data_IF_296376889357
#
_entry.id   IF_296376889357
#
_cell.length_a   1.000
_cell.length_b   1.000
_cell.length_c   1.000
_cell.angle_alpha   90.00
_cell.angle_beta   90.00
_cell.angle_gamma   90.00
#
_symmetry.space_group_name_H-M   'P 1'
#
loop_
_entity.id
_entity.type
_entity.pdbx_description
1 polymer ?
#
# COMPACT_ATOMS: atom_id res chain seq x y z
N UNK A 1 21.02 18.37 9.07
CA UNK A 1 20.83 17.11 9.09
C UNK A 1 20.52 16.32 7.94
N UNK A 2 20.97 15.51 7.37
CA UNK A 2 20.69 14.81 6.13
C UNK A 2 19.68 14.04 6.37
N UNK A 3 18.50 14.07 5.99
CA UNK A 3 17.76 13.07 6.09
C UNK A 3 18.25 11.44 5.14
N UNK A 4 18.12 10.91 6.14
CA UNK A 4 18.70 9.47 4.93
C UNK A 4 17.79 8.87 4.07
N UNK A 5 17.96 8.70 2.85
CA UNK A 5 16.84 8.35 1.91
C UNK A 5 15.63 6.90 2.41
N UNK A 6 14.11 6.89 2.91
CA UNK A 6 13.62 6.31 3.25
C UNK A 6 13.49 4.89 1.52
N UNK A 7 13.47 3.90 1.96
CA UNK A 7 13.54 2.63 1.53
C UNK A 7 12.11 2.43 1.72
N UNK A 8 11.34 2.23 0.18
CA UNK A 8 10.15 2.50 0.00
C UNK A 8 9.83 3.88 -0.30
N UNK A 9 9.37 4.55 -1.40
CA UNK A 9 9.56 6.09 -1.73
C UNK A 9 10.28 7.01 -1.30
N UNK A 10 11.17 7.30 -2.16
CA UNK A 10 11.82 8.47 -2.64
C UNK A 10 11.34 9.01 -4.29
N UNK A 11 11.28 10.31 -3.93
CA UNK A 11 10.19 10.81 -5.05
C UNK A 11 11.55 11.07 -6.14
N UNK A 12 11.61 10.48 -6.97
CA UNK A 12 12.58 11.09 -8.34
C UNK A 12 12.45 10.66 -9.89
N UNK A 13 11.86 11.77 -10.22
CA UNK A 13 10.79 12.11 -11.53
C UNK A 13 11.47 11.23 -12.62
N UNK A 14 10.55 10.74 -13.42
CA UNK A 14 9.82 10.40 -14.40
C UNK A 14 10.74 10.54 -15.90
N UNK A 15 10.99 9.22 -16.04
CA UNK A 15 11.80 9.18 -17.51
C UNK A 15 11.12 8.23 -18.30
N UNK A 16 10.24 8.49 -19.39
CA UNK A 16 9.75 6.95 -20.44
C UNK A 16 10.43 5.99 -20.84
N UNK A 17 10.09 5.16 -20.72
CA UNK A 17 10.89 3.94 -21.24
C UNK A 17 10.05 3.16 -22.44
N UNK A 18 10.49 2.80 -23.44
CA UNK A 18 9.62 2.22 -24.58
C UNK A 18 9.05 0.93 -24.14
N UNK A 19 7.94 0.55 -24.74
CA UNK A 19 6.88 -0.88 -24.84
C UNK A 19 8.36 -1.72 -25.38
N UNK A 20 8.16 -2.99 -24.71
CA UNK A 20 8.73 -4.61 -25.18
C UNK A 20 7.20 -5.83 -25.11
N UNK A 21 7.64 -6.47 -25.70
CA UNK A 21 6.37 -7.74 -25.50
C UNK A 21 7.48 -8.74 -25.20
N UNK A 22 6.86 -8.83 -23.97
CA UNK A 22 7.57 -10.31 -23.18
C UNK A 22 6.76 -11.50 -23.46
N UNK A 23 6.48 -12.06 -23.99
CA UNK A 23 6.24 -13.73 -23.52
C UNK A 23 6.41 -14.65 -22.73
N UNK A 24 5.76 -15.23 -21.83
CA UNK A 24 5.62 -16.14 -20.94
C UNK A 24 6.25 -17.26 -20.48
N UNK A 25 7.55 -16.98 -19.98
CA UNK A 25 8.54 -18.11 -19.71
C UNK A 25 7.66 -19.24 -18.49
N UNK A 26 7.15 -20.46 -19.51
CA UNK A 26 7.01 -21.59 -18.26
C UNK A 26 8.40 -22.00 -17.14
N UNK A 27 9.19 -21.47 -16.83
CA UNK A 27 10.76 -21.91 -15.83
C UNK A 27 10.15 -22.71 -14.87
N UNK A 28 10.14 -23.86 -14.67
CA UNK A 28 10.13 -24.72 -13.59
C UNK A 28 12.06 -25.61 -13.62
N UNK A 29 12.83 -24.82 -12.69
CA UNK A 29 13.88 -25.44 -12.31
C UNK A 29 13.59 -26.19 -11.44
N UNK A 30 14.52 -27.44 -11.25
CA UNK A 30 13.89 -28.04 -10.01
C UNK A 30 15.32 -27.98 -9.12
N UNK A 31 15.31 -27.38 -8.29
CA UNK A 31 16.17 -27.74 -7.08
C UNK A 31 16.10 -28.64 -6.24
N UNK A 32 16.62 -29.91 -6.41
CA UNK A 32 17.72 -30.65 -4.98
C UNK A 32 18.71 -30.67 -4.29
N UNK A 33 18.61 -30.10 -3.51
CA UNK A 33 19.64 -29.82 -2.61
C UNK A 33 19.74 -29.89 -1.57
N UNK A 34 21.04 -31.05 -1.05
CA UNK A 34 21.38 -31.75 0.27
C UNK A 34 21.88 -30.90 1.24
N UNK A 35 21.13 -30.38 2.29
CA UNK A 35 21.39 -30.98 3.80
C UNK A 35 22.27 -30.31 4.22
N UNK A 36 22.08 -28.69 4.41
CA UNK A 36 22.47 -27.85 5.21
C UNK A 36 22.32 -26.55 5.25
N UNK A 37 21.11 -25.25 5.56
CA UNK A 37 21.60 -24.08 5.32
C UNK A 37 22.65 -23.15 5.58
N UNK A 38 23.93 -22.73 4.73
CA UNK A 38 24.49 -21.84 4.65
C UNK A 38 24.56 -20.75 5.02
N UNK A 39 23.15 -20.27 4.80
CA UNK A 39 23.38 -18.83 6.07
C UNK A 39 22.79 -19.12 7.21
N UNK A 40 22.88 -20.21 7.51
CA UNK A 40 22.57 -20.16 9.54
C UNK A 40 24.19 -19.70 10.08
N UNK A 41 25.13 -19.98 9.45
CA UNK A 41 26.39 -19.59 10.02
C UNK A 41 26.66 -18.11 10.15
N UNK A 42 26.22 -17.47 11.41
CA UNK A 42 26.44 -15.94 11.49
C UNK A 42 25.90 -15.27 11.25
N UNK A 43 26.08 -13.87 11.15
CA UNK A 43 25.41 -13.07 10.88
C UNK A 43 25.52 -12.51 9.46
N UNK A 44 25.04 -12.16 8.49
CA UNK A 44 25.15 -11.78 7.16
C UNK A 44 24.09 -10.57 6.71
N UNK A 45 24.95 -9.37 6.10
CA UNK A 45 24.46 -8.19 5.61
C UNK A 45 23.61 -8.70 4.16
N UNK A 46 22.29 -7.76 3.88
CA UNK A 46 22.02 -7.65 2.48
C UNK A 46 23.02 -7.66 1.46
N UNK A 47 24.33 -6.72 1.44
CA UNK A 47 24.87 -6.90 0.61
C UNK A 47 25.86 -8.15 0.25
N UNK A 48 25.77 -8.90 1.13
CA UNK A 48 26.61 -10.05 0.98
C UNK A 48 25.65 -10.94 0.63
N UNK A 49 24.46 -10.83 0.44
CA UNK A 49 23.50 -11.88 0.16
C UNK A 49 22.88 -11.57 -0.97
N UNK A 50 22.81 -10.74 -1.52
CA UNK A 50 21.74 -10.17 -2.30
C UNK A 50 22.01 -10.31 -4.26
N UNK A 51 21.55 -11.15 -4.89
CA UNK A 51 22.08 -11.21 -6.35
C UNK A 51 20.82 -11.77 -6.99
N UNK A 52 21.51 -12.71 -8.43
CA UNK A 52 20.37 -12.95 -9.02
C UNK A 52 19.46 -13.69 -8.36
N UNK A 53 18.35 -13.77 -8.89
CA UNK A 53 17.36 -14.95 -8.46
C UNK A 53 17.68 -16.25 -8.14
N UNK A 54 18.58 -17.07 -9.06
CA UNK A 54 19.32 -18.16 -9.29
C UNK A 54 20.08 -18.50 -8.37
N UNK A 55 20.75 -17.20 -7.70
CA UNK A 55 21.38 -17.99 -6.32
C UNK A 55 21.00 -17.40 -4.75
N UNK A 56 19.49 -17.52 -5.45
CA UNK A 56 18.64 -17.10 -3.79
C UNK A 56 18.98 -19.00 -3.05
N UNK A 57 19.50 -18.71 -1.53
CA UNK A 57 19.70 -19.85 -1.08
C UNK A 57 17.80 -20.19 -0.76
N UNK A 58 17.32 -21.30 -1.56
CA UNK A 58 15.71 -21.92 -1.23
C UNK A 58 15.96 -22.67 0.04
N UNK A 59 16.83 -23.49 -0.08
CA UNK A 59 16.45 -24.80 1.51
C UNK A 59 16.84 -23.86 2.58
N UNK A 60 16.55 -23.00 2.77
CA UNK A 60 17.18 -22.26 4.35
C UNK A 60 15.84 -21.66 4.82
N UNK A 61 14.84 -21.44 3.55
CA UNK A 61 14.00 -20.54 3.92
C UNK A 61 12.48 -21.88 4.34
N UNK A 62 11.56 -21.12 5.61
CA UNK A 62 10.67 -22.57 6.58
C UNK A 62 9.87 -22.71 5.52
N UNK A 63 9.62 -24.09 5.56
CA UNK A 63 8.40 -25.37 4.81
C UNK A 63 7.69 -24.86 5.57
N UNK A 64 6.22 -24.99 4.03
CA UNK A 64 5.01 -24.67 4.67
C UNK A 64 4.29 -25.90 3.56
N UNK A 65 3.20 -26.31 4.21
CA UNK A 65 2.47 -27.21 3.10
C UNK A 65 1.59 -26.29 2.50
N UNK A 66 0.67 -26.69 1.29
CA UNK A 66 0.12 -26.02 0.62
C UNK A 66 -1.19 -25.38 0.84
N UNK A 67 -1.69 -26.13 1.99
CA UNK A 67 -3.05 -25.80 3.26
C UNK A 67 -2.06 -24.76 3.94
N UNK A 68 -1.10 -24.39 4.38
CA UNK A 68 -0.66 -23.72 5.49
C UNK A 68 -0.45 -22.52 4.31
N UNK A 69 0.13 -22.90 3.23
CA UNK A 69 0.25 -21.32 2.08
C UNK A 69 -0.97 -20.85 1.34
N UNK A 70 -1.81 -21.55 1.49
CA UNK A 70 -3.33 -20.84 1.54
C UNK A 70 -3.95 -20.03 2.39
N UNK A 71 -4.11 -20.88 3.52
CA UNK A 71 -4.62 -20.17 4.70
C UNK A 71 -4.10 -19.28 5.66
N UNK A 72 -2.82 -19.21 5.41
CA UNK A 72 -1.98 -18.05 6.18
C UNK A 72 -1.90 -17.12 5.01
N UNK A 73 -1.87 -17.36 3.87
CA UNK A 73 -2.18 -16.04 3.18
C UNK A 73 -3.60 -15.37 3.51
N UNK A 74 -4.80 -16.06 3.24
CA UNK A 74 -6.21 -15.79 3.39
C UNK A 74 -6.03 -14.86 5.10
N UNK A 75 -5.32 -15.60 5.99
CA UNK A 75 -4.97 -14.88 7.50
C UNK A 75 -4.41 -13.73 7.28
N UNK A 76 -3.40 -13.16 6.55
CA UNK A 76 -2.66 -11.96 6.49
C UNK A 76 -3.99 -11.20 5.73
N UNK A 77 -4.47 -11.62 4.60
CA UNK A 77 -4.86 -10.57 3.67
C UNK A 77 -6.30 -9.91 4.64
N UNK A 78 -7.15 -11.05 5.18
CA UNK A 78 -8.50 -10.94 5.00
C UNK A 78 -8.78 -10.38 6.92
N UNK A 79 -8.34 -10.80 7.62
CA UNK A 79 -8.05 -11.07 9.34
C UNK A 79 -8.07 -9.37 9.91
N UNK A 80 -9.26 -8.85 10.15
CA UNK A 80 -9.01 -7.61 11.01
C UNK A 80 -8.22 -8.15 12.84
N UNK A 81 -7.37 -7.78 12.82
CA UNK A 81 -6.82 -7.65 13.84
C UNK A 81 -6.81 -6.55 15.06
N UNK A 82 -7.48 -6.47 16.17
CA UNK A 82 -7.68 -5.84 16.95
C UNK A 82 -6.57 -4.41 17.79
N UNK A 83 -5.21 -5.58 17.40
CA UNK A 83 -4.04 -4.97 17.48
C UNK A 83 -3.78 -3.34 16.33
N UNK A 84 -4.59 -3.54 15.89
CA UNK A 84 -4.63 -2.51 13.91
C UNK A 84 -5.73 -1.54 14.06
N UNK A 85 -5.65 -0.60 15.66
CA UNK A 85 -7.02 -0.11 15.42
C UNK A 85 -6.35 1.10 15.84
N UNK A 86 -6.85 2.19 15.04
CA UNK A 86 -6.69 3.76 15.45
C UNK A 86 -7.47 4.25 16.36
N UNK A 87 -6.89 5.42 17.05
CA UNK A 87 -7.47 6.25 18.73
C UNK A 87 -9.01 6.72 18.28
N UNK A 88 -8.28 7.34 16.89
CA UNK A 88 -9.75 7.77 16.03
C UNK A 88 -11.15 6.92 15.80
N UNK A 89 -10.91 5.58 15.56
CA UNK A 89 -11.69 4.27 15.56
C UNK A 89 -11.51 2.98 16.16
N UNK A 90 -12.11 3.03 17.31
CA UNK A 90 -11.59 2.29 18.28
C UNK A 90 -12.45 0.60 18.24
N UNK A 91 -13.21 0.93 17.42
CA UNK A 91 -14.47 -0.47 17.18
C UNK A 91 -14.40 -0.68 15.90
N UNK A 92 -12.77 0.16 14.95
CA UNK A 92 -12.81 -0.28 13.86
C UNK A 92 -11.62 -1.20 13.47
N UNK A 93 -11.01 -2.30 14.03
CA UNK A 93 -10.12 -3.29 13.56
C UNK A 93 -9.65 -3.20 12.08
N UNK A 94 -8.61 -3.42 11.53
CA UNK A 94 -8.15 -3.26 10.42
C UNK A 94 -6.99 -4.31 10.17
N UNK A 95 -7.30 -4.70 8.72
CA UNK A 95 -6.29 -5.68 8.56
C UNK A 95 -4.58 -4.89 8.36
N UNK A 96 -3.73 -5.62 7.99
CA UNK A 96 -2.29 -5.24 7.93
C UNK A 96 -2.86 -4.22 6.54
N UNK A 97 -1.87 -3.15 6.35
CA UNK A 97 -2.53 -1.80 5.08
C UNK A 97 -2.20 -2.04 4.09
N UNK A 98 -2.64 -3.40 3.32
CA UNK A 98 -2.37 -3.57 2.26
C UNK A 98 -2.65 -2.94 1.04
N UNK A 99 -3.66 -1.85 0.83
CA UNK A 99 -4.61 -0.90 -0.10
C UNK A 99 -3.83 0.18 0.06
N UNK A 100 -2.30 0.28 0.72
CA UNK A 100 -1.42 1.55 0.76
C UNK A 100 -0.18 1.39 0.04
N UNK A 101 0.12 0.88 -1.42
CA UNK A 101 1.26 0.36 -1.87
C UNK A 101 2.32 1.17 -1.91
N UNK A 102 2.12 2.71 -1.88
CA UNK A 102 3.09 3.92 -2.41
C UNK A 102 3.96 3.66 -0.84
N UNK A 103 4.31 3.16 -0.05
CA UNK A 103 5.01 3.35 1.22
C UNK A 103 4.78 1.68 2.10
N UNK A 104 5.35 1.86 3.31
CA UNK A 104 5.18 0.99 4.16
C UNK A 104 5.43 -0.58 4.21
N UNK A 105 5.97 -0.82 3.31
CA UNK A 105 6.72 -2.39 3.04
C UNK A 105 7.18 -2.92 4.01
N UNK A 106 8.49 -2.31 4.66
CA UNK A 106 9.00 -2.45 5.42
C UNK A 106 8.19 -2.54 7.00
N UNK A 107 6.99 -2.30 7.17
CA UNK A 107 5.82 -2.74 8.26
C UNK A 107 5.34 -3.39 8.16
N UNK A 108 4.32 -3.65 6.64
CA UNK A 108 3.49 -4.46 6.30
C UNK A 108 4.56 -6.21 6.57
N UNK A 109 5.82 -6.31 6.01
CA UNK A 109 6.26 -7.40 6.02
C UNK A 109 6.26 -8.08 7.52
N UNK A 110 7.15 -7.11 8.87
CA UNK A 110 7.15 -7.74 9.53
C UNK A 110 5.85 -8.23 9.90
N UNK A 111 5.10 -7.00 10.31
CA UNK A 111 3.34 -7.33 10.50
C UNK A 111 3.09 -8.86 10.03
N UNK A 112 2.87 -8.79 8.91
CA UNK A 112 2.65 -10.25 8.42
C UNK A 112 2.98 -11.18 9.06
N UNK A 113 4.28 -11.13 9.11
CA UNK A 113 5.03 -12.31 10.20
C UNK A 113 4.92 -12.19 11.45
N UNK A 114 4.61 -11.37 12.46
CA UNK A 114 4.45 -11.02 13.52
C UNK A 114 3.01 -12.25 13.74
N UNK A 115 2.07 -11.56 12.73
CA UNK A 115 0.77 -12.05 13.00
C UNK A 115 0.75 -13.67 12.72
N UNK A 116 1.53 -14.23 11.78
CA UNK A 116 1.68 -15.62 11.36
C UNK A 116 2.47 -15.97 12.30
N UNK A 117 3.24 -15.99 12.99
CA UNK A 117 4.20 -16.36 14.43
C UNK A 117 3.17 -16.70 15.54
N UNK A 118 2.08 -15.83 15.97
CA UNK A 118 0.95 -16.19 16.44
C UNK A 118 0.22 -16.65 16.48
N UNK A 119 -0.29 -17.18 15.51
CA UNK A 119 -0.86 -18.49 14.88
C UNK A 119 -0.31 -19.29 15.04
N UNK A 120 0.90 -19.99 15.10
CA UNK A 120 1.88 -21.22 14.98
C UNK A 120 2.40 -21.06 13.82
N UNK A 121 2.06 -20.69 12.82
CA UNK A 121 3.08 -20.82 11.84
C UNK A 121 4.30 -20.32 11.33
N UNK A 122 5.08 -21.80 11.09
CA UNK A 122 6.52 -21.61 10.58
C UNK A 122 6.75 -19.87 10.22
N UNK A 123 7.73 -19.24 11.21
CA UNK A 123 7.65 -18.33 10.91
C UNK A 123 8.18 -18.06 9.62
N UNK A 124 7.94 -16.73 8.60
CA UNK A 124 8.21 -16.60 7.20
C UNK A 124 9.60 -15.98 7.38
N UNK A 125 10.72 -16.35 6.08
CA UNK A 125 11.47 -14.90 6.07
C UNK A 125 10.92 -13.80 5.18
N UNK A 126 11.85 -13.06 4.75
CA UNK A 126 11.80 -11.85 3.83
C UNK A 126 12.72 -12.08 2.77
N UNK A 127 11.85 -12.07 1.42
CA UNK A 127 12.22 -11.83 0.33
C UNK A 127 12.66 -9.88 0.16
N UNK A 128 13.90 -9.76 -0.35
CA UNK A 128 13.94 -8.38 -0.32
C UNK A 128 14.74 -8.06 -2.06
N UNK A 129 13.84 -7.40 -2.20
CA UNK A 129 14.28 -7.12 -4.37
C UNK A 129 14.47 -5.21 -3.76
N UNK A 130 15.35 -5.06 -4.82
CA UNK A 130 16.06 -3.58 -4.66
C UNK A 130 15.97 -3.28 -6.51
N UNK A 131 15.92 -1.67 -6.77
CA UNK A 131 15.73 -1.74 -8.41
C UNK A 131 15.05 -0.68 -9.01
N UNK A 132 15.10 -0.29 -10.10
CA UNK A 132 14.28 0.34 -10.46
C UNK A 132 12.30 -0.12 -10.67
N UNK A 133 12.07 -0.37 -9.32
CA UNK A 133 10.58 -0.98 -9.47
C UNK A 133 9.24 0.12 -9.60
N UNK A 134 8.99 -0.22 -10.43
CA UNK A 134 7.42 0.31 -10.94
C UNK A 134 6.45 -0.75 -10.98
N UNK A 135 5.29 -0.64 -9.97
CA UNK A 135 4.02 -1.05 -10.16
C UNK A 135 2.62 -0.30 -10.77
N UNK A 136 2.34 -1.22 -11.51
CA UNK A 136 0.56 -0.54 -11.73
C UNK A 136 -0.35 -1.03 -11.17
N UNK A 137 -1.25 -0.31 -10.53
CA UNK A 137 -2.27 -0.95 -8.91
C UNK A 137 -3.38 0.29 -8.86
N UNK A 138 -4.18 -0.31 -8.87
CA UNK A 138 -5.46 0.61 -8.50
C UNK A 138 -5.43 1.16 -7.12
N UNK A 139 -5.06 1.00 -6.20
CA UNK A 139 -4.92 1.62 -4.79
C UNK A 139 -4.37 3.07 -5.07
N UNK A 140 -3.63 3.68 -6.03
CA UNK A 140 -3.09 4.63 -6.21
C UNK A 140 -3.80 5.50 -7.54
N UNK A 141 -3.75 7.03 -7.12
CA UNK A 141 -4.63 8.26 -7.92
C UNK A 141 -4.16 8.45 -9.09
N UNK A 142 -2.71 7.81 -9.18
CA UNK A 142 -1.95 8.07 -10.55
C UNK A 142 -2.05 6.75 -11.20
N UNK A 143 -2.81 5.46 -10.39
CA UNK A 143 -2.58 4.34 -10.92
C UNK A 143 -1.16 3.55 -11.45
N UNK A 144 0.01 3.98 -10.69
CA UNK A 144 1.27 3.22 -10.19
C UNK A 144 2.03 4.06 -9.02
N UNK A 145 3.18 3.17 -8.66
CA UNK A 145 4.41 3.82 -7.67
C UNK A 145 5.24 3.28 -7.89
N UNK A 146 6.85 3.59 -7.93
CA UNK A 146 7.76 3.63 -7.83
C UNK A 146 8.65 3.21 -6.27
N UNK A 147 9.03 2.42 -6.40
CA UNK A 147 10.04 1.83 -5.33
C UNK A 147 11.50 1.65 -5.79
N UNK A 148 12.66 2.50 -4.80
CA UNK A 148 14.39 1.86 -4.94
C UNK A 148 14.26 0.40 -4.11
N UNK A 149 13.53 -0.01 -3.85
CA UNK A 149 13.15 -1.59 -2.85
C UNK A 149 11.58 -2.12 -2.51
N UNK A 150 11.43 -3.18 -2.37
CA UNK A 150 10.54 -3.75 -1.77
C UNK A 150 10.70 -4.91 -0.99
N UNK A 151 9.71 -5.32 0.10
CA UNK A 151 10.15 -6.85 0.73
C UNK A 151 8.83 -7.05 1.06
N UNK A 152 8.73 -8.62 1.27
CA UNK A 152 7.40 -9.18 1.24
C UNK A 152 7.62 -10.61 2.32
N UNK A 153 7.43 -11.29 2.94
CA UNK A 153 7.30 -12.37 3.57
C UNK A 153 7.50 -13.44 2.52
N UNK A 154 8.37 -14.21 2.80
CA UNK A 154 8.65 -15.73 1.77
C UNK A 154 8.86 -17.49 2.52
N UNK A 155 7.66 -18.22 2.03
CA UNK A 155 8.21 -19.47 2.77
C UNK A 155 8.31 -20.45 1.18
N UNK A 156 8.85 -21.77 1.66
CA UNK A 156 9.34 -22.46 0.84
C UNK A 156 8.02 -23.67 1.19
N UNK A 157 7.68 -24.18 -0.33
CA UNK A 157 6.36 -24.90 -0.68
C UNK A 157 6.84 -25.73 -1.79
N UNK A 158 6.72 -27.10 -1.18
CA UNK A 158 7.22 -28.05 -2.81
C UNK A 158 8.41 -27.82 -3.34
N UNK A 159 9.00 -27.13 -2.70
CA UNK A 159 10.94 -27.15 -3.10
C UNK A 159 10.67 -25.40 -3.59
N UNK A 160 9.29 -24.64 -4.00
CA UNK A 160 9.35 -23.54 -4.82
C UNK A 160 9.30 -22.18 -3.20
N UNK A 161 10.21 -20.81 -3.57
CA UNK A 161 9.71 -19.96 -2.79
C UNK A 161 8.61 -19.13 -2.84
N UNK A 162 8.03 -19.22 -2.29
CA UNK A 162 6.51 -18.36 -2.58
C UNK A 162 6.64 -17.16 -1.52
N UNK A 163 5.84 -16.00 -2.33
CA UNK A 163 5.66 -14.53 -1.70
C UNK A 163 4.51 -14.67 -1.20
N UNK A 164 4.11 -14.19 -0.27
CA UNK A 164 2.25 -13.71 0.47
C UNK A 164 2.35 -12.49 1.11
N UNK A 165 2.56 -11.65 -0.48
CA UNK A 165 2.18 -10.04 -0.68
C UNK A 165 0.83 -10.07 -1.27
N UNK A 166 -0.35 -9.40 -0.37
CA UNK A 166 -1.38 -8.94 -0.68
C UNK A 166 -1.75 -7.41 -1.62
N UNK A 167 -0.78 -6.58 -1.13
CA UNK A 167 -0.64 -5.41 -1.81
C UNK A 167 -0.16 -5.67 -3.35
N UNK A 168 0.60 -6.03 -3.72
CA UNK A 168 0.93 -6.75 -5.58
C UNK A 168 0.19 -7.75 -6.05
N UNK A 169 -0.43 -9.03 -5.16
CA UNK A 169 -1.47 -10.17 -5.90
C UNK A 169 -2.18 -10.38 -4.34
N UNK A 170 -3.78 -9.64 -4.41
CA UNK A 170 -4.44 -9.72 -3.46
C UNK A 170 -5.35 -11.11 -3.82
N UNK A 171 -4.91 -11.76 -4.83
CA UNK A 171 -5.64 -12.64 -5.33
C UNK A 171 -5.19 -14.63 -4.55
N UNK A 172 -3.86 -14.23 -4.10
CA UNK A 172 -3.17 -15.50 -4.01
C UNK A 172 -1.80 -15.16 -3.65
N UNK A 173 -0.81 -16.33 -3.32
CA UNK A 173 0.24 -15.80 -2.83
C UNK A 173 1.03 -16.26 -4.53
N UNK A 174 2.28 -15.91 -4.74
CA UNK A 174 3.54 -15.86 -5.80
C UNK A 174 4.08 -16.47 -5.99
N UNK A 175 4.52 -17.41 -7.05
CA UNK A 175 6.45 -17.75 -7.01
C UNK A 175 7.18 -16.50 -7.06
N UNK A 176 7.89 -16.43 -6.59
CA UNK A 176 8.79 -15.26 -6.18
C UNK A 176 9.76 -14.84 -7.57
N UNK A 177 9.83 -15.32 -8.62
CA UNK A 177 9.93 -15.03 -10.01
C UNK A 177 8.41 -14.26 -10.35
N UNK A 178 7.34 -14.74 -10.45
CA UNK A 178 6.21 -14.07 -11.05
C UNK A 178 5.93 -12.92 -10.26
N UNK A 179 6.15 -12.74 -8.79
CA UNK A 179 5.88 -11.24 -7.88
C UNK A 179 7.18 -10.76 -8.70
N UNK A 180 8.31 -10.77 -8.92
CA UNK A 180 9.51 -9.81 -9.37
C UNK A 180 8.82 -9.02 -10.73
N UNK A 181 8.36 -10.34 -11.48
CA UNK A 181 7.74 -9.92 -13.05
C UNK A 181 6.67 -8.69 -12.61
N UNK A 182 5.91 -8.76 -11.55
CA UNK A 182 5.28 -7.67 -11.70
C UNK A 182 5.66 -6.49 -11.78
N UNK A 183 6.80 -5.98 -10.80
CA UNK A 183 7.58 -4.56 -11.62
C UNK A 183 7.90 -4.77 -12.81
N UNK A 184 7.70 -3.07 -13.70
CA UNK A 184 8.54 -3.00 -15.12
C UNK A 184 9.29 -3.43 -15.24
N UNK A 185 10.06 -3.77 -16.32
CA UNK A 185 11.06 -4.86 -16.91
C UNK A 185 12.40 -3.89 -16.34
N UNK A 186 13.35 -4.83 -15.41
CA UNK A 186 14.62 -4.15 -15.05
C UNK A 186 15.48 -5.27 -14.89
N UNK A 187 16.50 -4.61 -14.31
CA UNK A 187 17.77 -5.89 -13.54
C UNK A 187 16.99 -4.96 -11.91
N UNK A 188 17.01 -6.66 -11.25
CA UNK A 188 16.77 -6.71 -10.15
C UNK A 188 17.75 -7.29 -9.51
N UNK A 189 18.11 -6.41 -7.86
CA UNK A 189 19.13 -7.80 -6.94
C UNK A 189 17.99 -8.69 -6.10
N UNK A 190 17.83 -9.32 -5.41
CA UNK A 190 17.28 -9.82 -4.65
C UNK A 190 18.18 -10.71 -3.52
N UNK A 191 17.30 -10.76 -2.27
CA UNK A 191 17.96 -11.74 -1.26
C UNK A 191 16.64 -12.11 -0.67
N UNK A 192 17.03 -13.09 0.40
CA UNK A 192 16.07 -13.81 1.18
C UNK A 192 16.68 -13.65 3.09
N UNK A 193 16.35 -12.94 3.81
CA UNK A 193 16.66 -12.49 5.00
C UNK A 193 15.94 -13.34 5.92
N UNK A 194 16.70 -13.31 6.60
CA UNK A 194 15.77 -14.04 8.12
C UNK A 194 15.10 -13.43 9.18
N UNK A 195 15.90 -12.44 9.37
CA UNK A 195 15.99 -11.61 10.60
C UNK A 195 14.91 -9.82 10.08
N UNK A 196 15.37 -9.33 9.22
CA UNK A 196 15.85 -8.06 8.72
C UNK A 196 14.92 -7.99 7.29
N UNK A 197 13.81 -7.05 7.44
CA UNK A 197 13.10 -6.58 6.60
C UNK A 197 13.43 -5.58 5.74
N UNK A 198 14.60 -4.39 6.36
CA UNK A 198 14.80 -3.32 5.92
C UNK A 198 16.63 -3.20 6.70
N UNK A 199 16.99 -2.19 6.61
CA UNK A 199 18.60 -1.79 6.64
C UNK A 199 19.61 -2.76 5.62
N UNK A 200 20.78 -2.53 6.57
CA UNK A 200 21.71 -3.00 5.65
C UNK A 200 21.92 -4.73 6.48
N UNK A 201 21.05 -5.11 7.24
CA UNK A 201 21.19 -6.12 7.97
C UNK A 201 20.64 -7.15 7.00
N UNK A 202 20.33 -8.44 7.12
CA UNK A 202 19.68 -9.56 6.73
C UNK A 202 19.19 -11.11 7.62
N UNK A 203 20.45 -11.41 8.57
CA UNK A 203 20.72 -12.54 9.01
C UNK A 203 21.38 -11.86 9.98
N UNK A 204 20.58 -12.60 11.68
CA UNK A 204 21.29 -12.02 12.78
C UNK A 204 21.88 -13.37 13.26
N UNK A 205 23.29 -13.35 14.10
CA UNK A 205 23.89 -14.55 15.00
C UNK A 205 22.75 -15.20 15.71
N UNK A 206 21.44 -14.80 16.22
CA UNK A 206 20.69 -15.43 16.94
C UNK A 206 19.31 -14.97 16.38
N UNK A 207 18.62 -15.75 15.86
CA UNK A 207 17.23 -15.58 15.74
C UNK A 207 16.54 -14.67 16.38
N UNK A 208 15.45 -13.54 16.17
CA UNK A 208 14.67 -12.78 17.01
C UNK A 208 13.23 -13.22 16.60
N UNK A 209 12.65 -13.40 17.68
CA UNK A 209 11.25 -13.58 17.63
C UNK A 209 10.81 -12.22 16.56
N UNK A 210 9.78 -12.30 15.56
CA UNK A 210 8.71 -11.36 15.10
C UNK A 210 8.45 -10.65 16.34
N UNK A 211 8.55 -9.50 15.72
CA UNK A 211 7.59 -8.19 16.70
C UNK A 211 6.51 -7.02 15.44
N UNK A 212 5.56 -6.86 16.26
CA UNK A 212 4.86 -5.96 15.37
C UNK A 212 5.17 -4.83 15.46
N UNK A 213 5.42 -4.22 14.02
CA UNK A 213 6.08 -3.00 13.84
C UNK A 213 5.05 -2.11 15.19
N UNK A 214 5.73 -0.77 15.70
CA UNK A 214 5.09 0.24 16.40
C UNK A 214 3.63 1.14 16.07
N UNK A 215 2.79 1.14 17.07
CA UNK A 215 1.59 1.79 16.94
C UNK A 215 1.68 2.58 18.03
N UNK A 216 2.55 3.39 17.99
CA UNK A 216 3.01 4.67 19.00
C UNK A 216 2.41 5.78 18.70
N UNK A 217 2.91 5.86 17.21
CA UNK A 217 2.68 7.48 16.59
C UNK A 217 1.83 7.40 15.40
N UNK A 218 1.45 8.49 15.15
CA UNK A 218 0.34 8.41 13.47
C UNK A 218 1.73 8.93 12.92
N UNK A 219 2.56 8.90 12.83
CA UNK A 219 3.84 9.26 12.54
C UNK A 219 5.12 8.46 11.74
N UNK A 220 4.97 7.51 12.77
CA UNK A 220 5.75 6.34 12.39
C UNK A 220 5.28 4.65 12.32
N UNK A 221 6.11 3.62 11.93
CA UNK A 221 5.90 2.52 12.36
C UNK A 221 4.58 2.16 11.07
N UNK A 222 3.36 0.74 11.74
CA UNK A 222 1.99 0.34 11.11
C UNK A 222 1.23 1.11 11.24
N UNK A 223 1.47 2.48 12.23
CA UNK A 223 0.14 2.82 12.72
C UNK A 223 0.14 4.35 11.62
N UNK A 224 1.04 4.62 11.31
CA UNK A 224 1.12 5.52 10.31
C UNK A 224 0.39 5.24 8.99
N UNK A 225 0.40 3.83 8.56
CA UNK A 225 0.35 3.20 7.37
C UNK A 225 -1.05 2.58 7.23
N UNK A 226 -2.01 2.82 8.77
CA UNK A 226 -3.56 2.42 9.09
C UNK A 226 -4.14 3.91 8.52
N UNK A 227 -3.37 4.87 8.79
CA UNK A 227 -4.34 6.43 8.74
C UNK A 227 -3.88 6.57 7.39
N UNK A 228 -2.75 6.65 6.41
CA UNK A 228 -2.50 6.73 5.10
C UNK A 228 -3.09 5.51 4.43
N UNK A 229 -3.45 4.78 4.59
CA UNK A 229 -4.38 3.46 3.45
C UNK A 229 -5.71 4.13 3.63
N UNK A 230 -6.07 4.86 4.84
CA UNK A 230 -7.58 5.47 5.09
C UNK A 230 -8.05 6.17 3.88
N UNK A 231 -6.58 7.36 4.09
CA UNK A 231 -6.47 8.70 2.90
C UNK A 231 -6.88 8.46 1.68
N UNK A 232 -5.87 7.20 0.96
CA UNK A 232 -5.56 6.77 -0.06
C UNK A 232 -7.20 6.03 -0.79
N UNK A 233 -8.02 5.34 0.15
CA UNK A 233 -9.08 4.94 0.04
C UNK A 233 -10.00 6.17 -0.26
N UNK A 234 -9.79 7.12 0.45
CA UNK A 234 -10.71 8.46 -0.23
C UNK A 234 -10.08 9.34 -0.95
N UNK A 235 -9.00 9.25 -1.48
CA UNK A 235 -8.50 10.25 -2.84
C UNK A 235 -8.48 9.25 -3.95
N UNK A 236 -9.04 8.00 -4.11
CA UNK A 236 -9.50 6.64 -4.65
C UNK A 236 -11.04 6.99 -4.96
N UNK A 237 -11.82 7.76 -4.08
CA UNK A 237 -13.19 8.15 -4.14
C UNK A 237 -13.89 6.52 -3.60
N UNK A 238 -13.14 5.73 -2.78
CA UNK A 238 -13.86 4.71 -2.27
C UNK A 238 -14.53 5.17 -0.80
N UNK A 239 -15.80 3.91 0.03
CA UNK A 239 -15.92 4.23 0.78
C UNK A 239 -14.72 3.51 2.14
N UNK A 240 -14.31 3.92 2.66
CA UNK A 240 -12.97 3.48 3.55
C UNK A 240 -14.20 2.41 4.82
N UNK A 241 -14.72 2.78 5.15
CA UNK A 241 -15.48 2.16 6.32
C UNK A 241 -16.18 0.79 5.32
N UNK A 242 -16.14 0.69 4.28
CA UNK A 242 -16.46 -0.78 3.05
C UNK A 242 -15.24 -1.46 2.79
N UNK A 243 -14.22 -0.42 1.54
CA UNK A 243 -13.12 -1.19 1.35
C UNK A 243 -12.29 -1.57 2.65
N UNK A 244 -11.85 -1.03 3.96
CA UNK A 244 -11.11 -1.50 4.50
C UNK A 244 -11.56 -2.04 5.69
N UNK A 245 -13.09 -2.11 5.59
CA UNK A 245 -14.20 -3.43 6.25
C UNK A 245 -14.20 -4.93 5.72
N UNK A 246 -16.01 -4.52 5.37
CA UNK A 246 -16.20 -5.81 5.04
C UNK A 246 -16.09 -6.46 3.62
N UNK A 247 -16.10 -5.15 2.70
CA UNK A 247 -15.43 -4.89 1.09
C UNK A 247 -14.63 -4.48 0.41
N UNK A 248 -13.73 -5.16 0.88
CA UNK A 248 -12.04 -5.23 0.15
C UNK A 248 -12.27 -5.29 -1.12
N UNK A 249 -11.25 -4.73 -2.18
CA UNK A 249 -11.62 -5.07 -3.59
C UNK A 249 -11.68 -6.07 -3.85
N UNK A 250 -10.82 -7.13 -3.56
CA UNK A 250 -11.04 -8.35 -3.45
C UNK A 250 -12.33 -9.48 -3.33
N UNK A 251 -13.11 -8.58 -2.78
CA UNK A 251 -14.46 -9.76 -2.40
C UNK A 251 -15.25 -9.47 -3.38
N UNK A 252 -15.34 -9.72 -4.57
CA UNK A 252 -16.76 -9.81 -5.61
C UNK A 252 -18.15 -10.23 -4.93
N UNK A 253 -18.28 -10.08 -3.99
CA UNK A 253 -19.81 -10.86 -3.19
C UNK A 253 -20.35 -9.06 -2.92
N UNK A 254 -19.66 -8.44 -2.70
CA UNK A 254 -20.07 -7.18 -2.06
C UNK A 254 -21.31 -6.37 -2.77
N UNK A 255 -22.37 -6.08 -1.92
CA UNK A 255 -23.51 -5.10 -2.36
C UNK A 255 -22.75 -4.07 -3.32
N UNK A 256 -23.25 -3.71 -4.75
CA UNK A 256 -22.37 -2.46 -5.15
C UNK A 256 -23.13 -1.18 -4.01
N UNK A 257 -22.21 0.16 -4.54
CA UNK A 257 -22.28 1.22 -3.30
C UNK A 257 -23.54 1.76 -3.90
N UNK A 258 -24.67 2.45 -3.32
CA UNK A 258 -25.75 3.45 -3.77
C UNK A 258 -25.00 4.39 -4.99
N UNK A 259 -25.60 4.79 -5.84
CA UNK A 259 -25.91 5.35 -7.07
C UNK A 259 -25.87 6.81 -6.09
N UNK A 260 -25.25 8.08 -6.63
CA UNK A 260 -25.75 9.58 -6.24
C UNK A 260 -26.65 9.93 -6.86
N UNK A 261 -27.67 10.16 -5.45
CA UNK A 261 -29.17 10.73 -5.93
C UNK A 261 -29.26 12.32 -5.80
N UNK A 262 -29.65 13.05 -7.10
CA UNK A 262 -29.61 14.31 -7.88
C UNK A 262 -30.64 14.83 -6.68
N UNK A 263 -31.11 14.29 -5.96
CA UNK A 263 -32.43 14.98 -5.38
C UNK A 263 -31.71 15.08 -3.92
N UNK A 264 -30.82 14.56 -3.15
CA UNK A 264 -30.11 15.20 -2.19
C UNK A 264 -29.04 15.97 -1.85
N UNK A 265 -28.85 16.45 -1.06
CA UNK A 265 -27.83 17.76 -0.94
C UNK A 265 -26.60 17.32 -0.97
N UNK A 266 -25.50 17.51 -1.52
CA UNK A 266 -24.00 17.22 -1.92
C UNK A 266 -23.50 17.43 -0.10
N UNK A 267 -22.39 16.06 0.26
CA UNK A 267 -22.37 16.98 1.41
C UNK A 267 -20.71 17.25 1.56
N UNK A 268 -19.52 17.93 1.80
CA UNK A 268 -18.16 17.90 1.96
C UNK A 268 -17.99 17.70 3.69
N UNK A 269 -17.22 16.72 3.68
CA UNK A 269 -16.53 16.41 5.13
C UNK A 269 -15.07 16.91 5.72
N UNK A 270 -13.99 16.70 4.10
CA UNK A 270 -12.82 17.53 4.15
C UNK A 270 -12.39 17.86 3.48
N UNK A 271 -11.32 18.30 2.79
CA UNK A 271 -10.13 18.90 1.85
C UNK A 271 -8.84 17.54 2.27
N UNK A 272 -8.18 17.34 0.94
CA UNK A 272 -7.03 16.46 0.77
C UNK A 272 -5.93 17.12 0.01
N UNK A 273 -5.13 17.23 -0.40
CA UNK A 273 -3.81 17.22 -1.20
C UNK A 273 -3.49 15.54 -1.57
N UNK A 274 -2.59 15.19 -2.36
CA UNK A 274 -1.54 14.43 -3.16
C UNK A 274 -0.39 14.02 -1.99
N UNK A 275 -0.31 15.24 -1.25
CA UNK A 275 0.70 15.06 0.36
C UNK A 275 0.50 14.40 1.47
N UNK A 276 0.83 13.35 1.66
CA UNK A 276 0.56 12.94 3.16
C UNK A 276 0.46 13.83 4.68
N UNK A 277 1.52 15.01 3.99
CA UNK A 277 1.52 15.83 5.25
C UNK A 277 0.44 16.97 5.23
N UNK A 278 -0.23 17.69 5.87
CA UNK A 278 -1.09 18.91 6.40
C UNK A 278 -0.35 19.77 6.33
N UNK A 279 -0.41 21.14 5.84
CA UNK A 279 -1.53 21.49 5.17
C UNK A 279 -1.88 21.35 3.56
N UNK A 280 -3.23 20.80 3.44
CA UNK A 280 -3.75 20.93 2.19
C UNK A 280 -2.35 22.43 0.82
N UNK A 281 -2.34 22.00 0.03
CA UNK A 281 -1.83 22.71 -1.10
C UNK A 281 -2.67 22.30 -2.34
N UNK A 282 -1.91 21.44 -3.46
CA UNK A 282 -2.38 21.53 -4.32
C UNK A 282 -2.62 19.70 -4.68
N UNK A 283 -2.84 18.82 -5.65
CA UNK A 283 -3.90 18.98 -5.91
C UNK A 283 -4.97 19.71 -4.77
N UNK A 284 -6.41 19.58 -5.16
CA UNK A 284 -7.41 19.50 -3.81
C UNK A 284 -8.04 18.57 -4.32
N UNK A 285 -8.36 17.96 -3.41
CA UNK A 285 -9.29 16.58 -2.83
C UNK A 285 -10.35 17.03 -2.21
N UNK A 286 -12.02 17.29 -2.83
CA UNK A 286 -13.06 17.93 -2.15
C UNK A 286 -13.36 16.07 -1.67
N UNK A 287 -13.23 15.70 -0.20
CA UNK A 287 -13.74 14.74 0.28
C UNK A 287 -15.39 14.70 0.95
N UNK A 288 -16.58 14.14 0.39
CA UNK A 288 -17.66 14.06 0.90
C UNK A 288 -18.46 12.99 0.20
N UNK A 289 -20.11 13.05 0.13
CA UNK A 289 -20.86 12.12 -0.26
C UNK A 289 -21.80 13.11 -1.37
N UNK A 290 -22.46 11.99 -1.97
CA UNK A 290 -23.26 12.02 -3.05
C UNK A 290 -23.04 13.15 -3.91
N UNK A 291 -21.91 13.54 -4.61
CA UNK A 291 -21.46 14.08 -5.96
C UNK A 291 -22.02 13.48 -6.51
N UNK A 292 -22.42 14.28 -7.97
CA UNK A 292 -23.80 13.63 -8.83
C UNK A 292 -22.34 13.79 -10.27
N UNK A 293 -22.18 12.90 -10.97
CA UNK A 293 -21.31 13.55 -11.70
C UNK A 293 -21.68 14.05 -13.27
N UNK A 294 -21.26 15.42 -13.91
CA UNK A 294 -22.21 16.36 -14.75
C UNK A 294 -23.20 17.45 -14.06
N UNK A 295 -23.47 16.84 -12.86
CA UNK A 295 -24.06 17.79 -12.57
C UNK A 295 -23.70 18.72 -11.86
N UNK A 296 -22.81 18.15 -10.28
CA UNK A 296 -21.98 18.83 -8.99
C UNK A 296 -20.97 19.42 -9.54
N UNK A 297 -21.21 20.72 -8.93
CA UNK A 297 -20.49 22.17 -9.25
C UNK A 297 -19.77 22.89 -7.63
N UNK A 298 -18.76 22.87 -7.87
CA UNK A 298 -18.08 23.57 -6.35
C UNK A 298 -17.66 24.92 -6.44
N UNK A 299 -17.89 25.81 -5.76
CA UNK A 299 -18.14 27.19 -5.20
C UNK A 299 -17.31 27.56 -4.18
N UNK A 300 -15.45 28.02 -4.60
CA UNK A 300 -14.34 28.42 -3.66
C UNK A 300 -14.93 29.58 -3.59
N UNK A 301 -15.29 30.63 -2.14
CA UNK A 301 -14.88 32.32 -1.94
C UNK A 301 -14.37 32.41 -0.60
N UNK A 302 -13.26 33.44 -0.83
CA UNK A 302 -12.65 33.55 0.19
C UNK A 302 -10.98 34.54 -0.86
N UNK A 303 -10.41 35.20 0.08
CA UNK A 303 -8.83 35.69 -0.27
C UNK A 303 -9.56 37.13 -1.64
N UNK A 304 -10.76 37.25 -1.50
CA UNK A 304 -10.89 38.11 -2.92
C UNK A 304 -11.24 37.25 -4.01
N UNK A 305 -11.14 36.05 -3.89
CA UNK A 305 -11.73 34.62 -4.77
C UNK A 305 -13.33 34.43 -4.77
N UNK A 306 -13.91 34.39 -5.69
CA UNK A 306 -14.91 34.46 -5.67
C UNK A 306 -15.62 33.50 -7.09
N UNK A 307 -15.20 31.94 -7.28
CA UNK A 307 -15.27 31.71 -8.29
C UNK A 307 -16.05 29.94 -8.62
N UNK A 308 -16.84 29.56 -9.56
CA UNK A 308 -16.70 28.11 -9.65
C UNK A 308 -15.69 27.29 -10.07
N UNK A 309 -15.27 26.44 -9.27
CA UNK A 309 -14.31 25.71 -9.25
C UNK A 309 -14.39 24.64 -10.67
N UNK A 310 -13.58 24.55 -11.58
CA UNK A 310 -13.03 23.67 -12.48
C UNK A 310 -12.85 22.60 -12.14
N UNK A 311 -13.49 21.51 -12.77
CA UNK A 311 -13.55 19.62 -11.75
C UNK A 311 -12.83 19.22 -12.80
N UNK A 312 -12.07 18.73 -12.56
CA UNK A 312 -11.09 17.61 -13.21
C UNK A 312 -11.78 16.21 -13.24
N UNK A 313 -11.54 15.78 -11.95
CA UNK A 313 -12.14 14.55 -11.99
C UNK A 313 -13.42 14.68 -10.70
N UNK A 314 -14.51 13.63 -11.11
CA UNK A 314 -15.76 13.97 -9.93
C UNK A 314 -15.95 12.39 -9.94
N UNK A 315 -15.98 11.42 -9.00
CA UNK A 315 -16.81 10.52 -8.54
C UNK A 315 -17.78 11.05 -7.13
N UNK A 316 -19.15 10.19 -6.87
CA UNK A 316 -19.74 10.37 -5.68
C UNK A 316 -18.84 10.53 -4.68
N UNK A 317 -18.02 10.85 -4.08
CA UNK A 317 -17.57 10.89 -2.94
C UNK A 317 -15.94 11.99 -3.11
N UNK A 318 -15.74 11.83 -3.97
CA UNK A 318 -14.28 12.75 -4.74
C UNK A 318 -14.40 13.51 -5.83
N UNK A 319 -14.36 15.08 -5.58
CA UNK A 319 -14.00 15.95 -6.71
C UNK A 319 -12.60 16.31 -6.59
N UNK A 320 -11.97 16.24 -7.52
CA UNK A 320 -10.59 16.60 -7.72
C UNK A 320 -10.49 17.81 -8.91
N UNK A 321 -9.75 19.02 -8.21
CA UNK A 321 -9.51 20.65 -8.46
C UNK A 321 -8.04 20.30 -8.80
N UNK A 322 -7.37 20.89 -10.07
CA UNK A 322 -6.48 20.85 -10.61
C UNK A 322 -5.76 22.83 -10.88
N UNK A 323 -6.76 23.37 -9.97
CA UNK A 323 -6.64 24.76 -10.40
C UNK A 323 -5.74 25.27 -9.01
N UNK A 324 -4.70 25.96 -8.95
CA UNK A 324 -3.82 26.46 -8.16
C UNK A 324 -4.50 27.76 -7.64
N UNK A 325 -4.79 27.38 -5.99
CA UNK A 325 -5.23 28.51 -5.87
C UNK A 325 -4.30 29.35 -4.48
N UNK A 326 -4.15 30.77 -4.35
CA UNK A 326 -3.23 31.51 -2.96
C UNK A 326 -3.36 30.88 -1.60
N UNK A 327 -2.32 30.88 -1.10
CA UNK A 327 -2.33 30.62 0.40
C UNK A 327 -3.55 31.53 1.23
N UNK A 328 -4.60 30.69 1.99
CA UNK A 328 -5.17 31.55 3.07
C UNK A 328 -6.27 30.63 3.55
N UNK A 329 -7.74 31.06 4.17
CA UNK A 329 -8.20 30.52 3.93
C UNK A 329 -9.80 31.00 3.21
N UNK A 330 -10.39 29.29 2.87
CA UNK A 330 -11.46 29.56 2.40
C UNK A 330 -12.69 28.98 2.54
N UNK A 331 -14.11 29.78 1.98
CA UNK A 331 -15.34 29.21 2.50
C UNK A 331 -15.67 27.95 1.43
N UNK A 332 -16.04 26.65 1.36
CA UNK A 332 -16.44 26.14 -0.39
C UNK A 332 -17.51 25.50 0.49
N UNK A 333 -18.42 25.21 -0.74
CA UNK A 333 -19.89 24.45 -1.08
C UNK A 333 -19.60 24.04 -2.18
N UNK A 334 -20.41 22.91 -2.15
CA UNK A 334 -20.89 21.58 -3.41
C UNK A 334 -22.54 22.05 -3.65
N UNK A 335 -22.60 22.17 -5.14
CA UNK A 335 -24.22 22.27 -5.20
C UNK A 335 -24.25 21.20 -6.44
N UNK A 336 -25.46 20.32 -6.51
CA UNK A 336 -25.99 19.75 -7.52
C UNK A 336 -27.66 20.33 -8.30
N UNK A 337 -27.01 21.82 -8.34
CA UNK A 337 -28.33 22.78 -8.37
C UNK A 337 -29.08 23.09 -8.00
N UNK A 338 -30.38 22.36 -7.70
CA UNK A 338 -31.21 22.77 -6.26
C UNK A 338 -30.94 22.43 -4.99
N UNK A 339 -29.82 21.87 -4.80
CA UNK A 339 -29.46 21.50 -3.39
C UNK A 339 -27.73 22.13 -3.08
N UNK A 340 -27.66 22.68 -2.14
CA UNK A 340 -26.40 22.84 -1.38
C UNK A 340 -25.86 22.56 -0.37
N UNK A 341 -24.53 21.81 -0.23
CA UNK A 341 -23.72 21.43 1.01
C UNK A 341 -24.11 23.28 2.12
N UNK A 342 -23.30 22.84 2.85
CA UNK A 342 -22.84 23.35 4.02
C UNK A 342 -21.84 24.08 3.24
N UNK A 343 -20.87 25.18 3.67
CA UNK A 343 -20.10 26.32 3.77
C UNK A 343 -18.99 25.37 4.21
N UNK A 344 -17.81 24.62 4.00
CA UNK A 344 -16.76 24.01 4.98
C UNK A 344 -15.16 25.04 4.36
N UNK A 345 -14.22 24.75 6.22
CA UNK A 345 -13.92 25.91 5.96
C UNK A 345 -12.83 25.18 5.20
N UNK A 346 -11.66 25.69 3.72
CA UNK A 346 -10.44 25.04 3.27
C UNK A 346 -9.46 26.06 3.64
N UNK A 347 -8.19 25.52 4.37
CA UNK A 347 -7.19 26.01 4.47
C UNK A 347 -6.13 26.03 3.61
N UNK A 348 -5.61 26.98 2.52
CA UNK A 348 -4.45 25.83 1.78
C UNK A 348 -2.97 26.86 2.37
N UNK A 349 -1.98 26.12 2.79
CA UNK A 349 -1.16 26.28 3.04
C UNK A 349 0.61 25.69 2.84
N UNK A 350 1.65 25.92 3.16
CA UNK A 350 2.59 25.42 2.85
C UNK A 350 3.11 24.01 3.55
#
# INVERSE_FOLDING_TARGET
MALAPVACGGDEGADAAPDLDIERSDGTAPLEGSGSCPLLDGPHAYDELKGPLANVPVDCVPSWTEAQLSSGFALIRDTRFEELTVPSQPGFPRRIPWLEPENGCEERAPAATYFLHQEGYPTPWFARVTGNLILQTENEPDGEVSWSGHVAPVVRVGGQLMILDPAIEPAGPLPIAQWISRFAPGSFDTAVCRDHAKDSGCVDAVPAAPSLPGMASDYDGIRMRLVSEWRVQELLGRDPYRSLGDCPPWVTTCPPEPAPNPNLPPSILRFASDRTDMPVWYPIYVIGDNFVPGLTTVRITGNGIDVQAPISQINKRRILIEEEYPFGVYQVTASNGAHTSQPVSLTIAW
#
